data_IF_861699257742
#
_entry.id   IF_861699257742
#
_cell.length_a   1.000
_cell.length_b   1.000
_cell.length_c   1.000
_cell.angle_alpha   90.00
_cell.angle_beta   90.00
_cell.angle_gamma   90.00
#
_symmetry.space_group_name_H-M   'P 1'
#
loop_
_entity.id
_entity.type
_entity.pdbx_description
1 polymer ?
#
# COMPACT_ATOMS: atom_id res chain seq x y z
N UNK A 1 -28.56 -1.29 56.96
CA UNK A 1 -29.47 -2.10 56.93
C UNK A 1 -29.98 -1.32 55.61
N UNK A 2 -30.30 -1.28 54.42
CA UNK A 2 -31.15 -0.68 52.98
C UNK A 2 -32.42 -1.88 53.44
N UNK A 3 -33.70 -0.86 53.56
CA UNK A 3 -34.78 -1.91 53.25
C UNK A 3 -34.90 -2.10 51.90
N UNK A 4 -35.16 -3.24 51.34
CA UNK A 4 -35.24 -4.09 50.12
C UNK A 4 -36.99 -3.76 49.68
N UNK A 5 -37.55 -3.74 48.99
CA UNK A 5 -38.35 -3.92 47.90
C UNK A 5 -39.60 -4.78 49.12
N UNK A 6 -39.09 -5.74 49.57
CA UNK A 6 -40.23 -6.55 50.76
C UNK A 6 -40.06 -5.81 52.34
N UNK A 7 -39.36 -4.63 52.59
CA UNK A 7 -39.53 -4.09 53.63
C UNK A 7 -39.97 -2.65 53.74
N UNK A 8 -40.47 -2.43 52.37
CA UNK A 8 -40.90 -0.91 52.16
C UNK A 8 -42.40 -0.68 52.41
N UNK A 9 -42.75 0.34 52.96
CA UNK A 9 -44.22 1.00 53.14
C UNK A 9 -45.00 1.32 51.60
N UNK A 10 -44.23 1.48 50.89
CA UNK A 10 -44.56 1.30 49.65
C UNK A 10 -43.77 0.72 48.09
N UNK A 11 -43.72 -0.59 48.35
CA UNK A 11 -42.95 -1.50 47.33
C UNK A 11 -43.00 -1.55 45.98
N UNK A 12 -44.51 -0.53 45.31
CA UNK A 12 -44.47 -0.33 44.14
C UNK A 12 -43.63 1.03 43.52
N UNK A 13 -43.95 1.34 44.25
CA UNK A 13 -42.82 3.03 44.07
C UNK A 13 -41.43 2.82 44.21
N UNK A 14 -40.65 1.58 44.66
CA UNK A 14 -39.13 1.31 44.88
C UNK A 14 -39.04 0.44 43.75
N UNK A 15 -40.10 -0.63 43.87
CA UNK A 15 -39.45 -1.85 42.34
C UNK A 15 -39.51 -0.83 40.99
N UNK A 16 -40.41 0.24 40.85
CA UNK A 16 -40.53 1.21 39.40
C UNK A 16 -39.05 2.08 39.60
N UNK A 17 -38.45 2.49 40.94
CA UNK A 17 -36.86 3.14 40.82
C UNK A 17 -36.10 2.23 40.77
N UNK A 18 -35.71 0.87 41.14
CA UNK A 18 -34.79 0.52 40.68
C UNK A 18 -35.23 -0.01 39.41
N UNK A 19 -35.79 -0.74 38.77
CA UNK A 19 -36.32 -1.24 37.56
C UNK A 19 -35.88 0.04 36.60
N UNK A 20 -35.80 1.05 36.98
CA UNK A 20 -35.90 2.02 36.29
C UNK A 20 -34.21 2.58 35.72
N UNK A 21 -33.25 1.96 37.11
CA UNK A 21 -32.10 2.46 37.19
C UNK A 21 -31.20 1.16 36.26
N UNK A 22 -32.27 0.18 36.35
CA UNK A 22 -31.69 -1.11 35.85
C UNK A 22 -31.63 -0.84 33.95
N UNK A 23 -32.86 -0.71 33.69
CA UNK A 23 -33.32 0.03 32.78
C UNK A 23 -32.21 0.82 31.74
N UNK A 24 -31.69 2.19 32.38
CA UNK A 24 -31.10 3.00 32.35
C UNK A 24 -29.89 2.46 32.09
N UNK A 25 -28.77 2.03 33.11
CA UNK A 25 -27.84 1.11 32.89
C UNK A 25 -27.75 0.46 31.63
N UNK A 26 -29.01 -0.27 31.14
CA UNK A 26 -28.64 -1.13 30.47
C UNK A 26 -28.95 -0.39 28.96
N UNK A 27 -29.94 0.70 28.74
CA UNK A 27 -29.87 1.39 27.61
C UNK A 27 -28.64 2.28 27.70
N UNK A 28 -27.68 2.97 28.34
CA UNK A 28 -26.38 3.44 28.12
C UNK A 28 -25.79 2.79 27.77
N UNK A 29 -25.41 1.61 28.73
CA UNK A 29 -24.29 0.20 28.35
C UNK A 29 -24.57 -0.05 26.56
N UNK A 30 -26.04 0.25 25.94
CA UNK A 30 -25.76 -0.73 24.77
C UNK A 30 -26.09 0.83 23.75
N UNK A 31 -26.22 1.81 24.00
CA UNK A 31 -25.84 3.00 23.53
C UNK A 31 -24.24 3.30 23.06
N UNK A 32 -23.83 3.07 24.27
CA UNK A 32 -22.35 2.72 24.27
C UNK A 32 -21.52 2.13 23.29
N UNK A 33 -21.62 0.53 23.71
CA UNK A 33 -21.82 -0.25 22.55
C UNK A 33 -21.98 0.10 21.09
N UNK A 34 -22.82 0.55 20.87
CA UNK A 34 -22.91 1.04 19.61
C UNK A 34 -22.65 2.23 19.13
N UNK A 35 -21.91 2.98 20.03
CA UNK A 35 -21.01 4.69 19.48
C UNK A 35 -19.81 3.68 19.38
N UNK A 36 -19.15 2.82 20.09
CA UNK A 36 -18.26 1.84 19.72
C UNK A 36 -18.02 1.27 18.67
N UNK A 37 -19.15 0.82 18.08
CA UNK A 37 -19.29 -0.51 17.22
C UNK A 37 -19.16 0.68 15.88
N UNK A 38 -19.73 1.54 15.80
CA UNK A 38 -19.37 2.50 15.09
C UNK A 38 -18.27 2.92 14.60
N UNK A 39 -17.50 3.78 15.40
CA UNK A 39 -16.45 4.37 15.87
C UNK A 39 -15.17 3.42 15.05
N UNK A 40 -15.41 2.10 15.20
CA UNK A 40 -14.27 1.20 15.31
C UNK A 40 -14.48 0.57 13.94
N UNK A 41 -15.88 0.35 13.20
CA UNK A 41 -16.22 0.36 11.88
C UNK A 41 -15.28 1.27 10.95
N UNK A 42 -16.23 2.69 11.15
CA UNK A 42 -14.97 3.60 10.39
C UNK A 42 -13.22 3.38 10.21
N UNK A 43 -12.88 2.95 11.85
CA UNK A 43 -11.44 2.85 11.86
C UNK A 43 -11.02 1.80 10.69
N UNK A 44 -11.64 0.75 10.74
CA UNK A 44 -11.42 -0.50 9.82
C UNK A 44 -11.65 -0.26 8.58
N UNK A 45 -12.52 1.02 8.03
CA UNK A 45 -12.31 1.30 6.76
C UNK A 45 -11.59 2.51 6.38
N UNK A 46 -10.88 3.50 6.97
CA UNK A 46 -10.28 3.95 6.55
C UNK A 46 -8.74 3.14 6.45
N UNK A 47 -8.51 1.92 8.06
CA UNK A 47 -6.90 1.48 8.02
C UNK A 47 -6.84 0.64 6.47
N UNK A 48 -8.52 0.00 5.88
CA UNK A 48 -8.32 -0.55 4.52
C UNK A 48 -8.44 0.20 3.18
N UNK A 49 -8.61 1.06 3.01
CA UNK A 49 -8.27 2.20 2.27
C UNK A 49 -6.69 2.41 2.42
N UNK A 50 -6.17 2.86 3.41
CA UNK A 50 -5.11 3.16 3.49
C UNK A 50 -4.17 1.94 3.25
N UNK A 51 -4.39 0.43 3.50
CA UNK A 51 -3.91 -0.48 3.30
C UNK A 51 -3.82 -0.63 1.52
N UNK A 52 -5.38 -0.06 0.87
CA UNK A 52 -5.34 -0.78 -0.44
C UNK A 52 -4.38 0.33 -1.12
N UNK A 53 -4.23 1.74 -0.66
CA UNK A 53 -3.54 2.76 -1.25
C UNK A 53 -2.07 2.64 -1.35
N UNK A 54 -1.34 2.24 -0.17
CA UNK A 54 0.13 1.27 0.21
C UNK A 54 0.49 0.03 -0.79
N UNK A 55 -0.91 -0.67 -0.83
CA UNK A 55 -0.60 -2.00 -1.94
C UNK A 55 -0.35 -1.54 -3.67
N UNK A 56 -1.11 -0.60 -3.66
CA UNK A 56 -1.18 -0.03 -5.10
C UNK A 56 0.03 0.87 -5.34
N UNK A 57 0.65 1.73 -4.38
CA UNK A 57 1.80 2.22 -4.45
C UNK A 57 3.39 1.25 -4.63
N UNK A 58 3.02 0.09 -3.59
CA UNK A 58 3.84 -0.77 -3.95
C UNK A 58 4.08 -1.54 -5.46
N UNK A 59 3.14 -1.68 -5.45
CA UNK A 59 2.96 -2.75 -6.65
C UNK A 59 3.27 -1.82 -7.92
N UNK A 60 2.98 -0.05 -8.47
CA UNK A 60 3.20 0.85 -9.14
C UNK A 60 5.12 0.50 -8.83
N UNK A 61 5.50 0.75 -7.82
CA UNK A 61 6.82 1.06 -7.64
C UNK A 61 7.42 -0.24 -8.23
N UNK A 62 7.01 -1.65 -7.90
CA UNK A 62 7.70 -2.73 -8.14
C UNK A 62 7.64 -2.67 -10.21
N UNK A 63 6.94 -2.18 -10.47
CA UNK A 63 6.75 -2.40 -12.03
C UNK A 63 7.38 -1.49 -12.77
N UNK A 64 7.78 0.15 -11.62
CA UNK A 64 9.12 0.93 -12.16
C UNK A 64 10.24 0.56 -12.00
N UNK A 65 10.54 -0.24 -10.94
CA UNK A 65 11.92 -0.62 -10.88
C UNK A 65 12.42 -1.86 -11.90
N UNK A 66 11.02 -2.64 -12.50
CA UNK A 66 11.39 -3.76 -13.39
C UNK A 66 11.68 -3.12 -14.69
N UNK A 67 11.25 -1.77 -14.77
CA UNK A 67 11.39 -0.70 -15.91
C UNK A 67 12.61 -0.29 -15.91
N UNK A 68 13.24 -0.01 -14.86
CA UNK A 68 14.24 0.68 -14.80
C UNK A 68 15.44 -0.44 -14.70
N UNK A 69 15.20 -1.60 -15.12
CA UNK A 69 16.27 -2.46 -14.97
C UNK A 69 16.05 -2.66 -16.30
N UNK A 70 15.49 -2.94 -17.23
CA UNK A 70 15.35 -3.41 -18.42
C UNK A 70 15.44 -2.09 -19.17
N UNK A 71 15.73 -1.13 -18.51
CA UNK A 71 16.38 0.14 -19.33
C UNK A 71 17.60 0.10 -19.24
N UNK A 72 18.40 -0.09 -17.94
CA UNK A 72 19.70 0.08 -18.01
C UNK A 72 20.12 -1.21 -18.75
N UNK A 73 19.55 -2.01 -18.89
CA UNK A 73 20.14 -3.44 -19.73
C UNK A 73 20.10 -3.05 -21.49
N UNK A 74 19.09 -2.45 -21.55
CA UNK A 74 19.36 -2.07 -22.82
C UNK A 74 20.28 -0.94 -23.30
N UNK A 75 20.55 0.03 -22.43
CA UNK A 75 21.26 1.19 -22.44
C UNK A 75 22.75 0.35 -23.07
N UNK A 76 23.12 -0.78 -21.92
CA UNK A 76 24.31 -1.84 -21.46
C UNK A 76 24.72 -2.25 -23.22
N UNK A 77 23.46 -2.81 -23.64
CA UNK A 77 23.33 -3.40 -25.28
C UNK A 77 24.01 -2.52 -26.09
N UNK A 78 23.22 -1.23 -26.09
CA UNK A 78 23.76 0.09 -27.36
C UNK A 78 24.98 0.02 -27.18
N UNK A 79 25.15 -0.02 -25.66
CA UNK A 79 27.03 0.66 -25.61
C UNK A 79 27.65 -0.29 -26.40
N UNK A 80 27.30 -1.59 -25.97
CA UNK A 80 28.47 -2.79 -26.69
C UNK A 80 28.33 -2.66 -28.03
N UNK A 81 26.80 -2.96 -28.68
CA UNK A 81 26.90 -2.28 -29.91
C UNK A 81 27.99 -1.62 -30.84
N UNK A 82 27.37 -0.19 -30.11
CA UNK A 82 28.34 0.72 -30.56
C UNK A 82 29.83 0.69 -30.61
N UNK A 83 30.80 -0.14 -29.54
CA UNK A 83 31.52 -0.26 -29.21
C UNK A 83 31.90 -1.02 -30.92
N UNK A 84 31.06 -2.21 -31.03
CA UNK A 84 31.27 -3.05 -32.10
C UNK A 84 31.50 -2.27 -33.13
N UNK A 85 30.78 -1.46 -33.48
CA UNK A 85 30.46 -1.04 -34.69
C UNK A 85 32.06 0.09 -34.85
N UNK A 86 32.03 0.92 -33.85
CA UNK A 86 33.51 1.66 -34.08
C UNK A 86 34.49 0.83 -34.48
N UNK A 87 34.77 -0.16 -33.97
CA UNK A 87 35.85 -1.77 -34.36
C UNK A 87 35.91 -1.99 -35.86
N UNK A 88 34.80 -2.73 -35.83
CA UNK A 88 34.26 -2.35 -37.45
C UNK A 88 34.59 -1.45 -38.44
N UNK A 89 34.13 -0.46 -38.15
CA UNK A 89 35.05 0.87 -38.77
C UNK A 89 36.25 1.32 -39.28
N UNK A 90 36.90 1.01 -38.13
CA UNK A 90 38.59 0.67 -37.97
C UNK A 90 39.23 -0.04 -38.56
N UNK A 91 39.11 -1.62 -38.59
CA UNK A 91 38.66 -2.47 -39.55
C UNK A 91 38.90 -2.44 -41.02
N UNK A 92 37.75 -2.07 -41.00
CA UNK A 92 37.25 -1.05 -42.82
C UNK A 92 38.42 -0.42 -43.38
N UNK A 93 38.25 0.44 -42.53
CA UNK A 93 39.47 1.64 -42.69
C UNK A 93 40.53 1.34 -43.16
N UNK A 94 41.21 0.22 -41.97
CA UNK A 94 42.85 -0.39 -42.21
C UNK A 94 42.60 -1.16 -43.27
N UNK A 95 41.88 -1.58 -44.30
CA UNK A 95 41.38 -2.54 -44.91
C UNK A 95 41.59 -1.86 -46.19
N UNK A 96 40.91 -0.80 -46.81
CA UNK A 96 40.70 0.11 -47.81
C UNK A 96 41.78 0.71 -48.15
N UNK A 97 42.71 1.38 -47.26
CA UNK A 97 43.56 2.15 -46.74
C UNK A 97 45.03 1.41 -47.29
N UNK A 98 44.88 -0.72 -46.79
CA UNK A 98 45.67 -1.30 -47.54
C UNK A 98 45.72 -1.66 -49.27
N UNK A 99 43.84 -1.59 -49.66
CA UNK A 99 43.87 -2.06 -51.01
C UNK A 99 44.53 -0.56 -52.13
N UNK A 100 44.30 0.76 -51.16
CA UNK A 100 44.49 1.84 -51.78
C UNK A 100 45.89 1.76 -52.12
N UNK A 101 47.43 1.81 -50.89
CA UNK A 101 48.74 1.43 -51.26
C UNK A 101 48.93 0.70 -52.17
N UNK A 102 48.04 -0.82 -52.60
CA UNK A 102 48.02 -1.73 -53.28
C UNK A 102 47.96 -1.17 -54.53
N UNK A 103 46.98 -0.62 -54.88
CA UNK A 103 46.74 0.02 -55.88
C UNK A 103 47.48 0.99 -56.64
N UNK A 104 48.07 1.90 -55.70
CA UNK A 104 49.21 2.69 -56.37
C UNK A 104 50.88 2.73 -56.75
N UNK A 105 51.15 1.42 -55.65
CA UNK A 105 51.92 0.52 -56.31
C UNK A 105 52.85 -0.17 -56.91
N UNK A 106 51.28 -0.50 -58.22
CA UNK A 106 51.53 -1.09 -59.57
C UNK A 106 51.26 -0.16 -61.01
#
# INVERSE_FOLDING_TARGET
MGMTIFDSKNPAGRAGLELGLLAMGIATTMADAAAAGRQAAELRKERRAAYKYACELNEARGRADDLGRVAIRAVRHVASLEAEVRRLRVALDQRQAHIDRMRNAG
#
